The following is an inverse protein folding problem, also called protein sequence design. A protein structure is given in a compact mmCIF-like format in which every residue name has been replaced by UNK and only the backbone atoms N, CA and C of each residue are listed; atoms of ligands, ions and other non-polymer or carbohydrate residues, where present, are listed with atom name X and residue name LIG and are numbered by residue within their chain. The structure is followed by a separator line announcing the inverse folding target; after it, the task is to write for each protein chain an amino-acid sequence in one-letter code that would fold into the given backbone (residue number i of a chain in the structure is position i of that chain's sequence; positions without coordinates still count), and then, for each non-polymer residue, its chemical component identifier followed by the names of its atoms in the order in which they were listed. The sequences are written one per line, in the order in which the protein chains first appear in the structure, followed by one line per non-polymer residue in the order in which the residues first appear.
data_IF_052708226916
#
_entry.id   IF_052708226916
#
_cell.length_a   1.000
_cell.length_b   1.000
_cell.length_c   1.000
_cell.angle_alpha   90.00
_cell.angle_beta   90.00
_cell.angle_gamma   90.00
#
_symmetry.space_group_name_H-M   'P 1'
#
loop_
_entity.id
_entity.type
_entity.pdbx_description
1 polymer ?
#
# COMPACT_ATOMS: atom_id res chain seq x y z
N UNK A 1 -9.80 -23.75 -9.78
CA UNK A 1 -8.69 -23.54 -8.17
C UNK A 1 -8.14 -22.47 -9.35
N UNK A 2 -8.60 -21.12 -8.17
CA UNK A 2 -8.18 -19.65 -8.71
C UNK A 2 -6.54 -20.16 -8.71
N UNK A 3 -5.48 -19.84 -9.96
CA UNK A 3 -4.30 -19.21 -10.02
C UNK A 3 -4.13 -18.19 -10.06
N UNK A 4 -3.68 -17.66 -9.11
CA UNK A 4 -3.31 -16.01 -8.92
C UNK A 4 -1.73 -15.83 -9.38
N UNK A 5 -2.02 -16.09 -10.70
CA UNK A 5 -0.90 -16.07 -11.38
C UNK A 5 0.01 -14.42 -11.69
N UNK A 6 0.85 -14.34 -11.75
CA UNK A 6 1.66 -13.32 -12.26
C UNK A 6 0.40 -12.09 -13.23
N UNK A 7 -0.39 -13.00 -14.15
CA UNK A 7 -0.92 -12.32 -15.03
C UNK A 7 -2.05 -11.56 -14.14
N UNK A 8 -3.25 -12.65 -13.01
CA UNK A 8 -3.86 -11.92 -12.39
C UNK A 8 -3.82 -11.01 -11.59
N UNK A 9 -2.23 -11.25 -10.67
CA UNK A 9 -2.07 -9.64 -9.93
C UNK A 9 -1.80 -8.40 -10.79
N UNK A 10 -1.26 -8.76 -12.08
CA UNK A 10 -1.28 -7.32 -13.04
C UNK A 10 -2.77 -6.26 -13.27
N UNK A 11 -3.59 -7.58 -13.77
CA UNK A 11 -4.54 -6.77 -13.90
C UNK A 11 -5.68 -6.27 -12.49
N UNK A 12 -5.26 -6.85 -11.79
CA UNK A 12 -5.85 -6.32 -10.47
C UNK A 12 -4.76 -5.43 -10.28
N UNK A 13 -3.77 -4.92 -10.41
CA UNK A 13 -2.97 -3.75 -10.16
C UNK A 13 -3.50 -3.04 -10.77
N UNK A 14 -4.20 -3.27 -12.00
CA UNK A 14 -4.26 -1.85 -13.51
C UNK A 14 -5.70 -1.50 -12.99
N UNK A 15 -6.62 -2.38 -12.19
CA UNK A 15 -7.78 -1.92 -11.94
C UNK A 15 -8.17 -1.02 -10.51
N UNK A 16 -6.87 -1.36 -9.81
CA UNK A 16 -6.87 -0.37 -8.47
C UNK A 16 -6.16 0.68 -8.93
N UNK A 17 -4.92 0.79 -9.65
CA UNK A 17 -4.16 1.86 -10.19
C UNK A 17 -5.70 2.70 -11.25
N UNK A 18 -6.78 2.28 -11.90
CA UNK A 18 -7.58 3.00 -12.61
C UNK A 18 -8.29 3.81 -11.36
N UNK A 19 -8.96 2.88 -10.31
CA UNK A 19 -10.00 3.03 -9.10
C UNK A 19 -9.56 4.19 -8.36
N UNK A 20 -8.19 4.28 -7.68
CA UNK A 20 -7.17 4.96 -7.20
C UNK A 20 -6.55 5.94 -7.62
N UNK A 21 -5.84 6.01 -8.79
CA UNK A 21 -5.18 6.71 -9.16
C UNK A 21 -3.60 6.55 -9.39
N UNK A 22 -2.22 6.45 -9.68
CA UNK A 22 -1.24 5.76 -9.94
C UNK A 22 -0.63 7.24 -8.77
N UNK A 23 -0.96 8.30 -8.70
CA UNK A 23 -0.66 9.52 -7.91
C UNK A 23 -1.53 8.35 -6.36
N UNK A 24 -2.42 8.53 -6.18
CA UNK A 24 -2.95 8.29 -4.68
C UNK A 24 -2.48 6.98 -3.92
N UNK A 25 -2.23 5.92 -4.77
CA UNK A 25 -1.79 4.82 -3.94
C UNK A 25 -0.46 4.92 -3.30
N UNK A 26 0.58 5.73 -4.10
CA UNK A 26 1.77 6.31 -3.08
C UNK A 26 1.29 7.30 -2.19
N UNK A 27 0.34 7.93 -2.20
CA UNK A 27 0.10 9.09 -1.38
C UNK A 27 -0.23 8.56 -0.04
N UNK A 28 -1.06 7.45 -0.85
CA UNK A 28 -2.03 6.54 0.56
C UNK A 28 -0.43 5.95 1.91
N UNK A 29 0.10 5.45 0.79
CA UNK A 29 1.26 4.80 1.08
C UNK A 29 2.64 5.58 2.10
N UNK A 30 2.74 6.75 2.13
CA UNK A 30 3.56 7.77 2.45
C UNK A 30 2.98 8.15 3.80
N UNK A 31 1.21 8.89 3.59
CA UNK A 31 0.56 8.88 5.01
C UNK A 31 0.74 7.71 5.65
N UNK A 32 0.33 6.94 5.55
CA UNK A 32 0.21 5.29 6.40
C UNK A 32 1.90 5.29 6.83
N UNK A 33 2.79 4.95 5.56
CA UNK A 33 4.51 5.10 6.40
C UNK A 33 4.88 6.06 7.46
N UNK A 34 4.27 7.04 7.36
CA UNK A 34 4.49 8.36 8.34
C UNK A 34 3.66 7.79 9.31
N UNK A 35 2.58 7.89 9.48
CA UNK A 35 1.40 7.75 10.42
C UNK A 35 2.33 6.33 11.56
N UNK A 36 2.29 5.07 10.54
CA UNK A 36 3.19 3.99 11.06
C UNK A 36 4.40 4.39 12.16
N UNK A 37 5.10 5.25 11.40
CA UNK A 37 6.59 5.88 12.14
C UNK A 37 6.57 6.22 13.01
N UNK A 38 5.22 7.10 13.29
CA UNK A 38 4.95 8.13 14.40
C UNK A 38 4.82 7.46 15.58
N UNK A 39 3.62 6.16 15.13
CA UNK A 39 3.02 5.46 15.96
C UNK A 39 4.14 4.50 16.81
N UNK A 40 5.29 3.79 16.02
CA UNK A 40 6.33 2.86 16.96
C UNK A 40 7.10 3.74 17.21
N UNK A 41 7.05 5.02 17.14
CA UNK A 41 7.96 6.10 17.92
C UNK A 41 7.77 6.48 19.39
N UNK A 42 6.24 6.66 19.12
CA UNK A 42 5.08 6.68 20.19
C UNK A 42 5.19 5.37 21.24
N UNK A 43 5.00 4.21 20.54
CA UNK A 43 5.25 2.80 20.89
C UNK A 43 6.55 2.42 21.80
N UNK A 44 7.06 3.38 21.44
CA UNK A 44 8.49 3.08 22.26
C UNK A 44 9.24 2.51 21.65
N UNK A 45 9.58 1.88 20.77
CA UNK A 45 10.09 1.04 19.78
C UNK A 45 11.30 1.75 19.77
N UNK A 46 12.42 2.67 20.13
CA UNK A 46 13.90 3.09 20.62
C UNK A 46 13.44 4.05 21.35
N UNK A 47 13.92 4.05 22.32
CA UNK A 47 14.63 5.13 23.54
C UNK A 47 16.11 4.88 23.16
#
# INVERSE_FOLDING_TARGET
MFNLGTPEIVVIGIVLLILFGGKKLPELARGMGSSLKEFRKAAGENA
#
